data_IF_661157322493
#
_entry.id   IF_661157322493
#
_cell.length_a   1.000
_cell.length_b   1.000
_cell.length_c   1.000
_cell.angle_alpha   90.00
_cell.angle_beta   90.00
_cell.angle_gamma   90.00
#
_symmetry.space_group_name_H-M   'P 1'
#
loop_
_entity.id
_entity.type
_entity.pdbx_description
1 polymer ?
#
# COMPACT_ATOMS: atom_id res chain seq x y z
N UNK A 1 -19.27 21.62 7.17
CA UNK A 1 -18.52 20.53 7.58
C UNK A 1 -19.98 19.85 8.46
N UNK A 2 -20.85 19.17 7.71
CA UNK A 2 -22.04 18.68 8.80
C UNK A 2 -21.50 17.11 9.28
N UNK A 3 -21.44 17.05 11.15
CA UNK A 3 -20.78 15.94 11.60
C UNK A 3 -21.89 15.01 11.31
N UNK A 4 -21.65 14.14 10.69
CA UNK A 4 -23.36 13.06 10.57
C UNK A 4 -22.97 12.52 12.14
N UNK A 5 -24.29 12.24 12.93
CA UNK A 5 -24.34 11.10 14.43
C UNK A 5 -24.27 10.16 13.99
N UNK A 6 -23.14 9.33 14.34
CA UNK A 6 -22.62 7.98 14.08
C UNK A 6 -23.72 6.84 14.82
N UNK A 7 -24.59 6.91 15.63
CA UNK A 7 -25.82 6.64 16.26
C UNK A 7 -27.16 6.18 15.14
N UNK A 8 -26.94 6.49 13.66
CA UNK A 8 -28.24 6.14 13.02
C UNK A 8 -27.84 5.61 11.78
N UNK A 9 -26.34 5.22 11.71
CA UNK A 9 -25.72 4.50 10.72
C UNK A 9 -26.13 2.90 10.51
N UNK A 10 -26.49 2.36 9.85
CA UNK A 10 -26.88 0.66 9.68
C UNK A 10 -25.28 0.39 8.97
N UNK A 11 -24.83 -1.20 9.44
CA UNK A 11 -23.95 -1.65 9.19
C UNK A 11 -23.09 -1.30 8.27
N UNK A 12 -23.99 -1.84 7.07
CA UNK A 12 -23.96 -2.18 5.34
C UNK A 12 -23.61 -0.44 5.19
N UNK A 13 -24.22 0.60 5.64
CA UNK A 13 -23.68 2.32 4.98
C UNK A 13 -22.69 2.17 6.11
N UNK A 14 -22.24 1.75 7.08
CA UNK A 14 -21.04 2.67 7.77
C UNK A 14 -19.83 2.00 7.77
N UNK A 15 -20.25 0.81 6.18
CA UNK A 15 -18.88 0.06 5.65
C UNK A 15 -18.76 0.64 4.59
N UNK A 16 -19.91 0.99 3.89
CA UNK A 16 -19.79 1.76 2.32
C UNK A 16 -18.87 3.15 3.34
N UNK A 17 -19.27 4.04 4.01
CA UNK A 17 -18.73 5.09 4.44
C UNK A 17 -17.42 5.08 4.48
N UNK A 18 -16.56 3.84 4.66
CA UNK A 18 -15.75 3.20 5.76
C UNK A 18 -14.76 2.95 4.90
N UNK A 19 -15.17 2.05 3.36
CA UNK A 19 -14.84 1.86 2.10
C UNK A 19 -14.48 3.54 1.32
N UNK A 20 -15.42 4.20 1.32
CA UNK A 20 -15.63 5.65 0.51
C UNK A 20 -14.03 6.56 1.35
N UNK A 21 -14.16 6.38 2.77
CA UNK A 21 -13.44 7.40 3.04
C UNK A 21 -11.80 6.45 3.17
N UNK A 22 -11.73 5.56 3.70
CA UNK A 22 -10.36 5.24 4.04
C UNK A 22 -10.45 2.96 3.19
N UNK A 23 -10.41 3.34 1.81
CA UNK A 23 -10.15 2.53 1.02
C UNK A 23 -9.06 1.00 1.29
N UNK A 24 -8.14 1.54 2.35
CA UNK A 24 -6.94 0.81 2.70
C UNK A 24 -8.38 -0.36 3.55
N UNK A 25 -9.38 -0.19 4.63
CA UNK A 25 -10.15 -0.84 4.93
C UNK A 25 -10.88 -1.67 4.59
N UNK A 26 -10.97 -1.62 2.72
CA UNK A 26 -11.53 -2.61 2.27
C UNK A 26 -11.14 -4.13 1.68
N UNK A 27 -9.49 -4.28 1.83
CA UNK A 27 -9.32 -5.31 1.40
C UNK A 27 -8.41 -6.16 2.48
N UNK A 28 -7.71 -7.24 2.32
CA UNK A 28 -7.35 -8.06 3.09
C UNK A 28 -5.73 -7.32 2.65
N UNK A 29 -5.16 -6.87 3.89
CA UNK A 29 -3.76 -6.63 3.90
C UNK A 29 -2.73 -7.59 3.28
N UNK A 30 -2.36 -7.37 1.81
CA UNK A 30 -1.11 -8.13 1.47
C UNK A 30 0.01 -8.46 2.24
N UNK A 31 0.32 -9.29 2.86
CA UNK A 31 1.74 -9.33 3.26
C UNK A 31 2.43 -8.70 2.36
N UNK A 32 3.89 -7.33 3.07
CA UNK A 32 4.96 -6.53 2.41
C UNK A 32 5.34 -7.21 1.32
N UNK A 33 5.81 -8.25 1.20
CA UNK A 33 7.00 -8.88 0.52
C UNK A 33 6.00 -9.70 -0.93
N UNK A 34 4.85 -10.06 -0.57
CA UNK A 34 3.94 -10.93 -1.53
C UNK A 34 3.41 -9.60 -2.46
N UNK A 35 3.09 -8.06 -2.58
CA UNK A 35 3.14 -7.00 -2.91
C UNK A 35 4.01 -7.03 -4.36
N UNK A 36 5.36 -6.86 -4.03
CA UNK A 36 6.45 -7.44 -5.39
C UNK A 36 6.15 -8.38 -6.29
N UNK A 37 5.43 -9.61 -5.43
CA UNK A 37 5.22 -10.79 -6.59
C UNK A 37 3.84 -10.46 -7.42
N UNK A 38 3.02 -9.55 -6.13
CA UNK A 38 1.82 -9.45 -7.46
C UNK A 38 1.85 -8.56 -8.20
N UNK A 39 2.82 -7.14 -7.78
CA UNK A 39 2.30 -5.98 -9.05
C UNK A 39 3.03 -6.76 -10.60
N UNK A 40 4.19 -7.33 -10.25
CA UNK A 40 4.68 -7.96 -11.42
C UNK A 40 3.53 -9.18 -12.21
N UNK A 41 2.87 -9.68 -11.54
CA UNK A 41 2.05 -11.04 -12.14
C UNK A 41 0.53 -10.34 -12.60
N UNK A 42 -0.07 -9.58 -12.46
CA UNK A 42 -1.02 -8.77 -12.61
C UNK A 42 -1.26 -8.47 -13.45
N UNK A 43 -2.41 -7.69 -14.66
CA UNK A 43 -2.56 -6.96 -15.50
C UNK A 43 -3.30 -6.26 -14.44
N UNK A 44 -2.93 -4.66 -14.68
CA UNK A 44 -3.62 -3.76 -14.28
C UNK A 44 -4.40 -2.11 -14.36
N UNK A 45 -5.85 -2.01 -14.18
CA UNK A 45 -6.31 -0.99 -14.80
C UNK A 45 -6.17 0.09 -14.22
N UNK A 46 -6.81 0.78 -13.98
CA UNK A 46 -6.94 2.17 -13.92
C UNK A 46 -8.32 2.15 -13.60
N UNK A 47 -8.84 2.21 -11.79
CA UNK A 47 -10.08 2.84 -11.61
C UNK A 47 -10.19 3.83 -10.33
N UNK A 48 -11.67 4.71 -10.89
CA UNK A 48 -11.81 5.72 -10.28
C UNK A 48 -12.81 5.58 -9.48
N UNK A 49 -12.31 6.09 -7.95
CA UNK A 49 -13.48 5.47 -7.02
C UNK A 49 -14.61 6.65 -6.97
N UNK A 50 -15.71 6.53 -6.54
CA UNK A 50 -17.04 7.69 -6.00
C UNK A 50 -16.40 8.43 -5.74
N UNK A 51 -15.56 8.95 -4.74
CA UNK A 51 -14.72 9.89 -3.76
C UNK A 51 -13.76 10.62 -5.32
N UNK A 52 -13.62 10.29 -6.24
CA UNK A 52 -13.00 10.68 -7.19
C UNK A 52 -11.30 10.24 -6.98
N UNK A 53 -10.85 9.46 -6.31
CA UNK A 53 -9.69 9.09 -6.21
C UNK A 53 -9.37 8.38 -7.26
N UNK A 54 -7.88 7.99 -7.68
CA UNK A 54 -7.95 7.26 -8.62
C UNK A 54 -6.77 5.80 -7.48
N UNK A 55 -7.10 4.53 -8.31
CA UNK A 55 -6.80 3.47 -8.01
C UNK A 55 -6.32 2.73 -8.73
N UNK A 56 -5.69 1.42 -8.69
CA UNK A 56 -5.27 0.33 -9.73
C UNK A 56 -6.13 -0.76 -9.68
N UNK A 57 -6.87 -1.83 -9.96
CA UNK A 57 -7.50 -3.12 -9.59
C UNK A 57 -6.73 -3.85 -11.02
N UNK A 58 -6.35 -5.33 -10.26
CA UNK A 58 -6.11 -6.33 -11.38
C UNK A 58 -7.85 -6.86 -12.26
N UNK A 59 -7.95 -7.13 -12.93
CA UNK A 59 -8.59 -7.72 -14.05
C UNK A 59 -10.11 -8.54 -13.28
N UNK A 60 -9.73 -9.03 -12.15
CA UNK A 60 -11.01 -9.69 -11.63
C UNK A 60 -11.65 -8.83 -10.69
N UNK A 61 -10.86 -7.34 -9.82
CA UNK A 61 -10.96 -6.22 -9.26
C UNK A 61 -11.00 -6.88 -7.73
N UNK A 62 -10.63 -7.75 -7.75
CA UNK A 62 -9.95 -8.92 -6.25
C UNK A 62 -8.61 -8.07 -5.36
N UNK A 63 -8.16 -7.69 -6.12
CA UNK A 63 -6.76 -6.65 -5.51
C UNK A 63 -6.78 -5.52 -6.08
N UNK A 64 -6.55 -4.37 -5.05
CA UNK A 64 -5.67 -3.21 -5.67
C UNK A 64 -4.48 -2.85 -5.16
N UNK A 65 -4.78 -1.78 -5.88
CA UNK A 65 -2.92 -1.31 -5.72
C UNK A 65 -2.94 0.44 -6.14
N UNK A 66 -2.37 1.05 -5.16
CA UNK A 66 -2.20 3.00 -4.95
C UNK A 66 -1.32 3.20 -6.43
N UNK A 67 -1.77 4.57 -6.63
CA UNK A 67 -1.13 5.19 -7.61
C UNK A 67 0.54 5.24 -6.89
N UNK A 68 1.09 5.12 -5.80
CA UNK A 68 2.04 5.21 -5.33
C UNK A 68 2.58 3.37 -5.49
N UNK A 69 2.04 2.18 -5.51
CA UNK A 69 2.57 1.05 -5.72
C UNK A 69 3.16 0.82 -7.10
N UNK A 70 1.88 1.43 -7.71
CA UNK A 70 2.39 1.57 -9.75
C UNK A 70 3.08 2.29 -10.02
N UNK A 71 3.84 3.21 -8.99
CA UNK A 71 5.15 3.87 -9.76
C UNK A 71 6.46 3.67 -9.20
N UNK A 72 6.42 2.00 -8.55
CA UNK A 72 7.42 2.09 -8.88
C UNK A 72 7.88 0.55 -9.81
N UNK A 73 6.67 0.71 -11.17
CA UNK A 73 6.26 -0.12 -12.04
C UNK A 73 7.18 1.19 -13.01
N UNK A 74 6.83 2.37 -13.07
CA UNK A 74 6.50 3.37 -14.33
C UNK A 74 8.26 3.92 -13.96
N UNK A 75 8.73 3.83 -12.98
CA UNK A 75 10.61 4.33 -13.20
C UNK A 75 11.57 2.83 -13.49
N UNK A 76 12.36 2.95 -14.37
CA UNK A 76 13.38 2.12 -14.83
C UNK A 76 13.50 1.61 -13.48
N UNK A 77 14.37 2.57 -12.96
CA UNK A 77 15.33 2.00 -11.79
C UNK A 77 14.34 0.91 -10.80
N UNK A 78 13.09 1.65 -9.97
CA UNK A 78 12.41 1.14 -9.16
C UNK A 78 11.97 -0.22 -9.77
N UNK A 79 11.58 -0.59 -11.08
CA UNK A 79 11.04 -1.45 -11.56
C UNK A 79 12.28 -2.78 -11.47
N UNK A 80 13.44 -2.45 -11.71
CA UNK A 80 14.12 -3.29 -11.30
C UNK A 80 14.29 -3.97 -10.25
N UNK A 81 14.19 -3.30 -9.15
CA UNK A 81 14.56 -3.73 -7.54
C UNK A 81 13.05 -4.47 -7.37
N UNK A 82 11.80 -3.61 -7.88
CA UNK A 82 10.83 -4.84 -8.04
C UNK A 82 10.80 -6.16 -8.10
N UNK A 83 11.37 -6.37 -9.58
CA UNK A 83 11.45 -7.51 -10.01
C UNK A 83 12.48 -8.54 -9.31
N UNK A 84 13.36 -7.85 -8.82
CA UNK A 84 14.48 -8.83 -7.53
C UNK A 84 13.25 -9.14 -6.22
N UNK A 85 12.84 -7.79 -5.64
CA UNK A 85 12.30 -8.24 -4.63
C UNK A 85 10.83 -9.27 -4.94
N UNK A 86 10.53 -9.35 -6.04
CA UNK A 86 9.24 -10.23 -6.34
C UNK A 86 9.35 -11.96 -6.30
N UNK A 87 11.30 -12.01 -6.75
CA UNK A 87 12.03 -13.25 -6.92
C UNK A 87 12.49 -13.78 -5.50
N UNK A 88 13.81 -12.67 -4.92
CA UNK A 88 13.97 -12.75 -4.02
C UNK A 88 13.72 -12.19 -2.60
N UNK A 89 12.84 -12.93 -2.04
CA UNK A 89 12.57 -12.53 -0.65
C UNK A 89 13.48 -12.23 0.34
N UNK A 90 14.58 -13.42 0.59
CA UNK A 90 15.25 -13.02 1.30
C UNK A 90 15.86 -11.32 1.34
N UNK A 91 16.31 -11.12 0.03
CA UNK A 91 16.78 -9.67 0.28
C UNK A 91 16.42 -9.10 0.27
N UNK A 92 14.63 -8.96 -0.04
CA UNK A 92 13.60 -7.82 0.74
C UNK A 92 14.09 -7.56 1.87
N UNK A 93 13.54 -8.65 3.08
CA UNK A 93 14.08 -8.62 4.12
C UNK A 93 15.28 -8.30 4.66
N UNK A 94 16.45 -8.71 3.96
CA UNK A 94 17.74 -8.03 4.49
C UNK A 94 17.70 -6.15 4.06
N UNK A 95 17.58 -5.78 2.59
CA UNK A 95 17.35 -4.64 2.92
C UNK A 95 16.55 -3.67 3.31
N UNK A 96 15.28 -4.19 3.47
CA UNK A 96 13.94 -3.81 4.41
C UNK A 96 14.42 -3.48 5.89
N UNK A 97 15.08 -4.80 6.23
CA UNK A 97 15.36 -4.83 8.05
C UNK A 97 16.77 -3.15 8.33
N UNK A 98 17.60 -3.52 6.93
CA UNK A 98 18.45 -2.06 7.61
C UNK A 98 18.58 -0.56 6.98
N UNK A 99 17.01 -0.94 6.19
CA UNK A 99 16.68 0.51 6.04
C UNK A 99 15.14 0.98 6.97
N UNK A 100 15.22 -0.03 7.54
CA UNK A 100 14.14 0.37 8.34
C UNK A 100 14.51 0.56 9.75
N UNK A 101 15.85 -0.21 10.05
CA UNK A 101 16.59 0.11 11.42
C UNK A 101 17.11 1.29 11.18
N UNK A 102 17.58 2.04 9.91
CA UNK A 102 18.33 3.15 9.68
C UNK A 102 17.24 4.36 10.09
N UNK A 103 15.68 4.35 9.80
CA UNK A 103 15.01 4.91 9.55
C UNK A 103 14.55 5.33 10.95
N UNK A 104 14.40 4.26 11.79
CA UNK A 104 14.61 4.32 13.47
C UNK A 104 15.31 5.15 14.56
N UNK A 105 16.78 4.83 13.86
CA UNK A 105 17.71 5.67 14.69
C UNK A 105 17.62 7.05 14.11
N UNK A 106 17.12 7.57 13.04
CA UNK A 106 17.46 8.78 11.97
C UNK A 106 17.21 9.83 13.11
N UNK A 107 18.19 10.61 13.83
CA UNK A 107 18.08 11.28 14.69
C UNK A 107 18.14 11.21 16.08
N UNK A 108 18.89 10.12 16.29
CA UNK A 108 18.86 9.69 17.65
C UNK A 108 20.13 10.00 18.43
N UNK A 109 20.65 11.25 18.81
CA UNK A 109 22.15 11.84 19.20
C UNK A 109 22.55 10.47 20.38
N UNK A 110 23.20 9.88 20.01
CA UNK A 110 24.06 8.79 20.83
C UNK A 110 25.20 9.06 22.00
N UNK A 111 25.53 10.91 21.46
CA UNK A 111 26.70 11.50 22.63
C UNK A 111 25.85 12.10 24.02
N UNK A 112 24.57 12.32 23.56
CA UNK A 112 24.22 12.65 24.94
C UNK A 112 23.88 11.82 26.09
N UNK A 113 23.88 10.53 25.79
CA UNK A 113 23.98 9.15 26.52
C UNK A 113 24.83 8.28 27.13
N UNK A 114 26.31 9.59 26.92
CA UNK A 114 27.27 9.13 27.89
C UNK A 114 27.75 9.93 29.27
#
# INVERSE_FOLDING_TARGET
MSVIPVKSIGPIEARRILLQNFPLLSTKPTKGFETYAILTKQEWHEKKLDNGLLQYADKKDRIMMFPADMAFLNDPQFKEIVQIYAQDKQQFFKDFAEAFGKLLELGVNREEVR
#
